data_IF_945232269496
#
_entry.id   IF_945232269496
#
_cell.length_a   1.000
_cell.length_b   1.000
_cell.length_c   1.000
_cell.angle_alpha   90.00
_cell.angle_beta   90.00
_cell.angle_gamma   90.00
#
_symmetry.space_group_name_H-M   'P 1'
#
loop_
_entity.id
_entity.type
_entity.pdbx_description
1 polymer ?
#
# COMPACT_ATOMS: atom_id res chain seq x y z
N UNK A 1 7.57 -23.77 7.42
CA UNK A 1 6.17 -23.79 6.50
C UNK A 1 6.37 -22.63 5.72
N UNK A 2 6.54 -22.92 4.52
CA UNK A 2 7.00 -22.24 3.30
C UNK A 2 5.33 -22.17 2.68
N UNK A 3 5.19 -21.02 3.13
CA UNK A 3 3.52 -20.40 2.75
C UNK A 3 3.64 -19.86 1.23
N UNK A 4 2.60 -20.86 0.49
CA UNK A 4 3.14 -20.66 -0.78
C UNK A 4 2.32 -19.52 -1.22
N UNK A 5 2.83 -18.63 -1.31
CA UNK A 5 2.29 -17.75 -1.68
C UNK A 5 2.45 -17.31 -2.97
N UNK A 6 0.70 -17.02 -3.48
CA UNK A 6 0.61 -17.00 -4.72
C UNK A 6 0.08 -15.83 -5.34
N UNK A 7 0.65 -15.15 -6.63
CA UNK A 7 0.01 -14.14 -6.98
C UNK A 7 -0.97 -14.04 -7.94
N UNK A 8 -1.81 -12.97 -8.35
CA UNK A 8 -2.42 -13.18 -9.55
C UNK A 8 -2.02 -12.26 -10.94
N UNK A 9 -1.77 -12.99 -11.63
CA UNK A 9 -0.98 -11.83 -12.80
C UNK A 9 -1.44 -11.19 -13.42
N UNK A 10 -2.98 -12.24 -14.48
CA UNK A 10 -3.74 -11.83 -14.96
C UNK A 10 -5.30 -12.12 -14.08
N UNK A 11 -6.36 -11.65 -14.70
CA UNK A 11 -8.12 -12.32 -14.47
C UNK A 11 -7.98 -13.88 -14.26
N UNK A 12 -7.30 -14.63 -15.08
CA UNK A 12 -7.56 -16.06 -14.64
C UNK A 12 -6.27 -16.88 -14.48
N UNK A 13 -5.06 -16.14 -14.18
CA UNK A 13 -3.71 -16.59 -13.95
C UNK A 13 -3.09 -16.93 -12.66
N UNK A 14 -3.18 -17.60 -11.66
CA UNK A 14 -2.55 -17.63 -10.31
C UNK A 14 -0.93 -18.04 -10.54
N UNK A 15 -0.11 -17.12 -10.23
CA UNK A 15 1.52 -18.07 -10.29
C UNK A 15 2.08 -17.54 -8.78
N UNK A 16 2.73 -18.95 -8.64
CA UNK A 16 3.80 -18.88 -7.49
C UNK A 16 4.63 -17.78 -7.07
N UNK A 17 4.88 -16.49 -6.18
CA UNK A 17 5.59 -15.96 -6.08
C UNK A 17 7.36 -16.10 -6.04
N UNK A 18 7.32 -17.77 -5.70
CA UNK A 18 9.12 -18.80 -5.74
C UNK A 18 9.19 -18.71 -7.06
N UNK A 19 8.29 -18.44 -8.20
CA UNK A 19 8.08 -18.37 -9.65
C UNK A 19 8.54 -17.42 -10.08
N UNK A 20 8.88 -16.18 -9.80
CA UNK A 20 8.72 -14.95 -10.30
C UNK A 20 10.42 -14.71 -10.27
N UNK A 21 11.36 -14.67 -11.40
CA UNK A 21 12.64 -14.52 -11.07
C UNK A 21 13.10 -13.10 -10.97
N UNK A 22 12.24 -12.11 -11.84
CA UNK A 22 12.76 -10.91 -11.94
C UNK A 22 11.22 -9.91 -12.19
N UNK A 23 11.30 -8.68 -11.72
CA UNK A 23 10.36 -7.49 -12.12
C UNK A 23 10.32 -5.98 -12.48
N UNK A 24 10.33 -5.76 -13.40
CA UNK A 24 10.51 -4.57 -13.82
C UNK A 24 9.06 -3.63 -13.64
N UNK A 25 9.39 -2.81 -12.73
CA UNK A 25 8.25 -1.62 -12.34
C UNK A 25 8.80 -0.58 -13.68
N UNK A 26 9.23 -0.19 -14.57
CA UNK A 26 9.74 0.99 -14.87
C UNK A 26 8.52 1.83 -15.41
N UNK A 27 7.34 0.87 -15.72
CA UNK A 27 6.49 1.28 -15.83
C UNK A 27 5.39 1.62 -14.98
N UNK A 28 5.41 1.48 -13.73
CA UNK A 28 4.35 1.23 -12.48
C UNK A 28 3.59 2.74 -12.64
N UNK A 29 3.68 3.61 -12.77
CA UNK A 29 3.42 4.89 -13.32
C UNK A 29 1.94 4.95 -14.32
N UNK A 30 2.39 4.13 -15.51
CA UNK A 30 1.20 3.35 -16.33
C UNK A 30 0.00 2.43 -15.66
N UNK A 31 0.49 1.82 -14.27
CA UNK A 31 -0.02 0.60 -14.16
C UNK A 31 0.05 -0.48 -14.70
N UNK A 32 1.43 -0.64 -15.25
CA UNK A 32 2.02 -2.06 -15.79
C UNK A 32 3.29 -2.66 -14.98
N UNK A 33 3.11 -3.92 -15.02
CA UNK A 33 4.64 -3.94 -14.48
C UNK A 33 4.99 -5.49 -15.15
N UNK A 34 6.10 -5.19 -15.57
CA UNK A 34 6.48 -6.65 -16.12
C UNK A 34 7.34 -7.74 -15.63
N UNK A 35 6.65 -9.01 -15.52
CA UNK A 35 7.45 -10.39 -14.56
C UNK A 35 8.06 -11.04 -15.56
N UNK A 36 8.96 -11.72 -15.23
CA UNK A 36 9.64 -12.52 -15.93
C UNK A 36 9.13 -14.16 -14.98
N UNK A 37 9.50 -14.95 -15.22
CA UNK A 37 8.92 -16.32 -14.66
C UNK A 37 10.29 -17.42 -15.22
N UNK A 38 10.13 -18.09 -13.98
CA UNK A 38 11.59 -19.12 -13.86
C UNK A 38 11.38 -19.84 -15.33
N UNK A 39 10.13 -20.33 -16.11
CA UNK A 39 9.84 -20.96 -17.60
C UNK A 39 10.61 -20.09 -18.75
N UNK A 40 11.02 -18.74 -18.67
CA UNK A 40 11.73 -17.62 -19.38
C UNK A 40 10.55 -16.85 -20.37
N UNK A 41 8.93 -17.42 -19.26
CA UNK A 41 7.99 -16.10 -19.82
C UNK A 41 7.89 -14.92 -19.15
N UNK A 42 7.48 -14.10 -20.21
CA UNK A 42 7.44 -12.47 -19.39
C UNK A 42 5.82 -12.29 -19.46
N UNK A 43 5.40 -12.16 -18.64
CA UNK A 43 3.81 -11.62 -18.58
C UNK A 43 3.68 -9.76 -18.23
N UNK A 44 2.64 -9.36 -18.71
CA UNK A 44 2.34 -8.17 -18.23
C UNK A 44 1.17 -7.88 -17.38
N UNK A 45 1.86 -7.13 -16.28
CA UNK A 45 0.54 -7.32 -14.96
C UNK A 45 -0.11 -5.94 -14.97
N UNK A 46 -1.70 -5.64 -15.46
CA UNK A 46 -1.82 -4.88 -15.30
C UNK A 46 -2.86 -4.21 -13.84
N UNK A 47 -2.98 -3.06 -14.14
CA UNK A 47 -3.76 -2.10 -12.94
C UNK A 47 -3.57 -3.02 -11.40
N UNK A 48 -4.97 -3.40 -11.09
CA UNK A 48 -4.94 -3.16 -9.69
C UNK A 48 -3.93 -4.87 -9.49
N UNK A 49 -3.69 -5.64 -10.13
CA UNK A 49 -3.34 -6.96 -9.99
C UNK A 49 -1.52 -6.11 -10.14
N UNK A 50 -1.04 -5.23 -10.71
CA UNK A 50 0.54 -4.95 -10.49
C UNK A 50 0.90 -4.28 -9.28
N UNK A 51 -0.31 -4.38 -8.70
CA UNK A 51 -0.03 -2.96 -7.69
C UNK A 51 -0.21 -4.31 -6.40
N UNK A 52 -1.19 -5.21 -6.52
CA UNK A 52 -1.16 -6.61 -5.26
C UNK A 52 0.34 -7.14 -5.46
N UNK A 53 0.73 -7.66 -6.89
CA UNK A 53 2.04 -8.04 -6.96
C UNK A 53 3.34 -7.30 -6.05
N UNK A 54 3.64 -5.85 -6.18
CA UNK A 54 3.98 -4.65 -5.77
C UNK A 54 4.12 -4.97 -4.13
N UNK A 55 3.05 -4.91 -3.98
CA UNK A 55 2.67 -4.43 -2.28
C UNK A 55 3.36 -6.24 -1.98
N UNK A 56 3.02 -7.08 -2.24
CA UNK A 56 3.40 -8.56 -1.67
C UNK A 56 5.42 -8.38 -1.84
N UNK A 57 5.63 -8.33 -3.41
CA UNK A 57 7.32 -8.32 -3.20
C UNK A 57 7.94 -7.63 -2.55
N UNK A 58 7.63 -5.83 -2.95
CA UNK A 58 8.54 -4.97 -1.72
C UNK A 58 7.49 -3.68 -1.80
N UNK A 59 6.43 -3.64 -0.74
CA UNK A 59 5.71 -2.50 -0.51
C UNK A 59 6.59 -1.34 -0.18
N UNK A 60 8.32 -1.06 0.10
CA UNK A 60 8.38 -0.38 -0.22
C UNK A 60 8.87 0.30 -1.23
N UNK A 61 8.59 0.44 -2.30
CA UNK A 61 8.67 0.72 -3.99
C UNK A 61 7.54 1.49 -3.98
N UNK A 62 6.62 1.22 -3.26
CA UNK A 62 5.16 2.50 -3.39
C UNK A 62 5.15 3.22 -2.08
N UNK A 63 6.32 3.21 -1.35
CA UNK A 63 6.38 4.19 0.07
C UNK A 63 7.19 5.17 -0.47
N UNK A 64 8.29 5.40 -1.79
CA UNK A 64 9.28 6.10 -1.83
C UNK A 64 8.78 7.08 -2.83
N UNK A 65 7.78 6.95 -3.72
CA UNK A 65 7.45 7.81 -4.79
C UNK A 65 6.43 8.09 -4.82
N UNK A 66 5.51 7.81 -4.07
CA UNK A 66 3.64 7.80 -3.57
C UNK A 66 3.63 8.77 -2.33
N UNK A 67 2.49 9.27 -2.70
CA UNK A 67 1.85 10.40 -0.88
C UNK A 67 1.97 9.12 0.14
N UNK A 68 2.36 7.91 0.14
CA UNK A 68 2.58 6.90 1.68
C UNK A 68 3.20 7.54 2.51
N UNK A 69 4.71 7.90 1.88
CA UNK A 69 5.46 8.59 2.91
C UNK A 69 4.93 9.51 4.21
N UNK A 70 4.04 10.88 3.48
CA UNK A 70 2.96 11.76 4.10
C UNK A 70 2.44 10.72 4.88
N UNK A 71 1.72 10.18 4.52
CA UNK A 71 0.91 8.92 4.99
C UNK A 71 1.43 8.78 6.19
N UNK A 72 2.28 8.19 5.91
CA UNK A 72 3.07 7.57 7.51
C UNK A 72 3.66 9.08 8.43
N UNK A 73 4.64 9.45 7.94
CA UNK A 73 4.32 10.68 8.85
C UNK A 73 2.87 11.20 9.83
N UNK A 74 2.04 11.29 8.62
CA UNK A 74 1.13 11.47 9.89
C UNK A 74 -0.01 10.52 10.47
N UNK A 75 0.69 9.54 9.98
CA UNK A 75 0.20 8.02 11.15
C UNK A 75 0.65 8.66 12.18
N UNK A 76 2.34 8.86 12.22
CA UNK A 76 3.32 9.11 12.86
C UNK A 76 2.87 10.03 14.10
N UNK A 77 2.42 11.15 13.13
CA UNK A 77 1.62 12.58 14.21
C UNK A 77 0.47 12.14 14.97
N UNK A 78 -0.52 11.32 14.30
CA UNK A 78 -1.91 10.49 14.98
C UNK A 78 -1.26 10.26 15.76
N UNK A 79 -0.37 9.00 16.29
CA UNK A 79 -0.29 7.97 17.37
C UNK A 79 0.79 8.88 18.13
N UNK A 80 1.06 9.76 18.01
CA UNK A 80 2.65 10.28 19.19
C UNK A 80 1.33 11.19 20.02
N UNK A 81 0.83 12.08 19.16
CA UNK A 81 0.00 13.47 19.54
C UNK A 81 -1.28 13.82 19.58
N UNK A 82 -1.65 13.24 18.39
CA UNK A 82 -3.25 13.14 18.79
C UNK A 82 -3.84 11.93 19.82
N UNK A 83 -3.43 10.93 19.91
CA UNK A 83 -4.33 9.89 20.53
C UNK A 83 -3.76 9.93 22.31
N UNK A 84 -2.83 10.63 22.42
CA UNK A 84 -2.20 11.05 23.83
C UNK A 84 -3.64 12.51 24.34
N UNK A 85 -3.39 13.72 23.06
CA UNK A 85 -4.75 14.46 23.55
C UNK A 85 -6.09 14.08 23.70
N UNK A 86 -6.10 13.20 22.68
CA UNK A 86 -7.82 12.79 22.60
C UNK A 86 -7.88 12.10 24.36
N UNK A 87 -6.96 11.52 24.83
CA UNK A 87 -6.93 10.58 25.91
C UNK A 87 -7.31 11.53 27.02
N UNK A 88 -6.13 12.81 26.72
CA UNK A 88 -6.02 14.13 27.91
C UNK A 88 -8.08 14.63 27.83
N UNK A 89 -8.41 14.72 26.11
CA UNK A 89 -9.70 14.88 26.28
C UNK A 89 -11.45 14.70 27.14
N UNK A 90 -10.87 12.92 26.81
CA UNK A 90 -11.66 11.91 27.22
C UNK A 90 -11.56 12.09 28.69
N UNK A 91 -10.56 12.20 29.86
CA UNK A 91 -10.68 12.67 31.00
C UNK A 91 -11.32 13.52 31.40
N UNK A 92 -11.26 14.93 30.70
CA UNK A 92 -11.98 15.74 30.83
C UNK A 92 -13.72 15.62 30.56
N UNK A 93 -14.25 14.54 29.89
CA UNK A 93 -15.45 14.47 29.35
C UNK A 93 -16.05 15.01 28.42
N UNK A 94 -14.62 15.53 27.80
CA UNK A 94 -14.86 16.25 26.03
C UNK A 94 -14.45 15.26 25.51
N UNK A 95 -15.48 14.49 24.79
CA UNK A 95 -15.27 13.33 24.33
C UNK A 95 -16.25 13.52 22.88
N UNK A 96 -16.78 14.40 22.53
CA UNK A 96 -16.89 15.52 20.70
C UNK A 96 -16.05 16.11 20.59
N UNK A 97 -14.51 16.63 20.96
CA UNK A 97 -13.71 16.96 20.82
C UNK A 97 -12.55 15.99 20.71
N UNK A 98 -12.74 14.91 21.38
CA UNK A 98 -11.88 13.54 20.92
C UNK A 98 -11.89 13.17 20.14
N UNK A 99 -13.19 12.97 19.64
CA UNK A 99 -13.98 12.33 18.19
C UNK A 99 -13.68 13.10 16.98
N UNK A 100 -13.73 14.18 17.46
CA UNK A 100 -13.42 15.86 16.03
C UNK A 100 -11.65 15.21 16.14
N UNK A 101 -10.97 14.98 16.90
CA UNK A 101 -9.50 15.62 16.64
C UNK A 101 -9.02 13.62 16.06
N UNK A 102 -9.41 12.93 16.49
CA UNK A 102 -9.60 11.41 15.84
C UNK A 102 -9.76 11.56 13.92
N UNK A 103 -11.00 12.10 14.31
CA UNK A 103 -10.91 12.39 12.58
C UNK A 103 -10.64 13.15 11.45
N UNK A 104 -9.98 14.23 11.94
CA UNK A 104 -9.17 15.26 11.29
C UNK A 104 -7.91 14.55 10.96
N UNK A 105 -7.53 14.13 12.12
CA UNK A 105 -5.69 13.59 12.12
C UNK A 105 -5.53 12.12 11.72
N UNK A 106 -6.97 11.25 11.12
CA UNK A 106 -6.45 10.02 10.98
C UNK A 106 -5.84 10.69 8.91
N UNK A 107 -5.07 9.46 8.42
CA UNK A 107 -4.33 9.74 7.17
C UNK A 107 -5.38 8.90 6.61
N UNK A 108 -6.17 9.95 5.43
CA UNK A 108 -6.91 8.81 4.39
C UNK A 108 -6.18 8.58 3.50
N UNK A 109 -6.13 6.64 3.18
CA UNK A 109 -4.89 6.31 2.09
C UNK A 109 -5.72 6.88 1.05
N UNK A 110 -4.60 7.27 0.58
CA UNK A 110 -4.60 7.90 -1.13
C UNK A 110 -4.98 7.08 -1.93
N UNK A 111 -5.63 6.61 -2.47
CA UNK A 111 -6.56 6.00 -3.67
C UNK A 111 -5.43 6.45 -5.20
N UNK A 112 -5.25 5.68 -6.06
CA UNK A 112 -4.47 6.21 -6.95
C UNK A 112 -5.32 7.54 -8.15
N UNK A 113 -4.87 8.52 -7.36
CA UNK A 113 -4.92 9.31 -8.38
C UNK A 113 -5.29 9.46 -10.15
N UNK A 114 -6.72 9.22 -10.34
CA UNK A 114 -6.90 8.68 -11.81
C UNK A 114 -5.86 10.44 -12.57
N UNK A 115 -4.65 9.71 -13.36
CA UNK A 115 -4.44 11.40 -14.19
C UNK A 115 -5.44 11.67 -15.14
N UNK A 116 -5.86 13.34 -15.13
CA UNK A 116 -6.62 14.36 -16.13
C UNK A 116 -6.32 14.51 -16.76
#
# INVERSE_FOLDING_TARGET
>A
MIDHVFVKINNRTLVPISDIVDVDISELMSETVVVKLKDGSTEHVLGFFALELIWLLKPSLLEGNTGVRWNKHMWVIHNLFAHPLMQILAFLGLYDQAIWIHDITVPKPVAFKKPK
#
